data_IF_728317586258
#
_entry.id   IF_728317586258
#
_cell.length_a   1.000
_cell.length_b   1.000
_cell.length_c   1.000
_cell.angle_alpha   90.00
_cell.angle_beta   90.00
_cell.angle_gamma   90.00
#
_symmetry.space_group_name_H-M   'P 1'
#
loop_
_entity.id
_entity.type
_entity.pdbx_description
1 polymer ?
#
# COMPACT_ATOMS: atom_id res chain seq x y z
N UNK A 1 16.09 -4.21 5.35
CA UNK A 1 14.72 -3.39 6.57
C UNK A 1 14.52 -2.21 6.05
N UNK A 2 13.24 -1.95 6.10
CA UNK A 2 12.75 -0.28 5.57
C UNK A 2 11.99 -0.31 3.94
N UNK A 3 11.85 -1.56 3.63
CA UNK A 3 11.70 -1.73 2.07
C UNK A 3 10.08 -1.72 2.76
N UNK A 4 8.80 -1.14 1.52
CA UNK A 4 7.73 -0.91 2.21
C UNK A 4 6.97 -1.34 0.75
N UNK A 5 5.87 -2.16 0.89
CA UNK A 5 4.87 -2.42 -0.39
C UNK A 5 3.57 -1.94 -0.29
N UNK A 6 2.75 -1.86 -1.47
CA UNK A 6 1.57 -1.39 -1.73
C UNK A 6 0.91 -1.70 -2.86
N UNK A 7 -0.12 -1.81 -3.07
CA UNK A 7 -1.03 -2.03 -4.00
C UNK A 7 -0.85 -2.96 -4.94
N UNK A 8 -1.04 -3.33 -5.79
CA UNK A 8 -0.19 -4.45 -6.72
C UNK A 8 0.74 -5.54 -6.54
N UNK A 9 2.14 -4.78 -6.05
CA UNK A 9 3.10 -5.49 -5.79
C UNK A 9 2.91 -6.67 -4.44
N UNK A 10 1.49 -6.58 -3.43
CA UNK A 10 1.54 -7.75 -2.73
C UNK A 10 0.73 -8.81 -3.25
N UNK A 11 0.78 -10.01 -2.83
CA UNK A 11 -0.04 -10.97 -3.69
C UNK A 11 -1.04 -11.65 -3.01
N UNK A 12 -2.33 -10.75 -3.69
CA UNK A 12 -4.03 -11.31 -3.64
C UNK A 12 -4.40 -10.24 -5.20
N UNK A 13 -5.85 -10.11 -4.97
CA UNK A 13 -6.00 -10.16 -6.49
C UNK A 13 -7.26 -9.41 -5.91
N UNK A 14 -7.88 -8.08 -7.29
CA UNK A 14 -8.95 -7.50 -7.17
C UNK A 14 -9.84 -7.90 -8.54
N UNK A 15 -11.20 -7.76 -7.95
CA UNK A 15 -12.32 -7.65 -9.14
C UNK A 15 -12.25 -6.61 -9.74
N UNK A 16 -12.25 -6.33 -10.71
CA UNK A 16 -12.75 -5.12 -11.79
C UNK A 16 -13.77 -4.63 -11.48
N UNK A 17 -13.80 -3.08 -11.93
CA UNK A 17 -15.06 -2.19 -11.44
C UNK A 17 -13.76 -1.37 -10.30
N UNK A 18 -12.87 -0.79 -10.13
CA UNK A 18 -12.16 -0.18 -9.73
C UNK A 18 -11.38 -0.70 -8.34
N UNK A 19 -11.52 -1.53 -8.04
CA UNK A 19 -11.09 -2.02 -6.64
C UNK A 19 -9.69 -2.12 -6.57
N UNK A 20 -8.67 -2.75 -7.67
CA UNK A 20 -7.52 -2.44 -7.55
C UNK A 20 -7.28 -0.99 -7.20
N UNK A 21 -7.43 0.10 -8.12
CA UNK A 21 -7.29 1.28 -7.39
C UNK A 21 -7.61 1.89 -6.37
N UNK A 22 -8.69 1.18 -5.57
CA UNK A 22 -9.20 1.57 -4.58
C UNK A 22 -7.64 0.74 -3.66
N UNK A 23 -7.73 -0.17 -3.68
CA UNK A 23 -6.52 -0.83 -2.45
C UNK A 23 -5.31 -0.19 -2.98
N UNK A 24 -5.10 -0.20 -4.23
CA UNK A 24 -3.56 0.79 -4.27
C UNK A 24 -3.74 2.11 -3.24
N UNK A 25 -4.40 2.67 -3.59
CA UNK A 25 -4.50 3.88 -2.81
C UNK A 25 -4.63 3.48 -1.14
N UNK A 26 -5.36 3.28 -0.59
CA UNK A 26 -5.64 2.53 0.55
C UNK A 26 -4.17 2.05 1.12
N UNK A 27 -3.85 0.98 0.52
CA UNK A 27 -2.68 0.48 1.27
C UNK A 27 -1.20 1.46 0.68
N UNK A 28 -1.48 2.06 0.31
CA UNK A 28 -0.14 3.32 0.05
C UNK A 28 -0.63 4.37 1.07
N UNK A 29 -1.64 4.46 1.62
CA UNK A 29 -1.92 5.37 3.01
C UNK A 29 -0.78 4.83 3.89
N UNK A 30 -1.28 2.96 3.76
CA UNK A 30 -0.22 2.15 5.28
C UNK A 30 0.87 2.09 5.36
N UNK A 31 1.63 2.15 4.17
CA UNK A 31 2.91 2.16 3.53
C UNK A 31 3.66 3.33 3.73
N UNK A 32 3.06 4.56 3.17
CA UNK A 32 3.44 5.87 3.67
C UNK A 32 3.64 6.19 5.01
N UNK A 33 2.49 5.94 5.68
CA UNK A 33 2.68 5.79 7.51
C UNK A 33 3.68 4.66 8.22
N UNK A 34 3.43 3.77 7.39
CA UNK A 34 5.07 2.44 8.30
C UNK A 34 6.19 3.42 7.85
N UNK A 35 6.35 3.99 6.44
CA UNK A 35 7.67 5.10 6.46
C UNK A 35 8.08 5.50 7.49
N UNK A 36 6.78 7.08 7.42
CA UNK A 36 7.17 7.95 8.02
C UNK A 36 7.34 7.79 9.70
N UNK A 37 6.76 6.93 10.41
CA UNK A 37 6.73 6.06 11.82
C UNK A 37 8.28 5.56 11.82
N UNK A 38 8.95 5.32 10.59
CA UNK A 38 10.24 4.75 10.63
C UNK A 38 11.07 5.77 10.70
N UNK A 39 11.12 6.56 9.68
CA UNK A 39 11.63 8.10 9.97
C UNK A 39 11.80 8.61 11.16
N UNK A 40 10.92 8.47 12.15
CA UNK A 40 10.38 9.54 13.39
C UNK A 40 9.61 10.72 12.90
N UNK A 41 8.62 10.68 11.74
CA UNK A 41 7.77 11.27 11.84
C UNK A 41 6.75 10.94 11.21
#
# INVERSE_FOLDING_TARGET
PGVFCAGEMLDWEAPTGGYLLTACFASGVVAARGALRRLGR
#
